data_IF_107163040625
#
_entry.id   IF_107163040625
#
_cell.length_a   1.000
_cell.length_b   1.000
_cell.length_c   1.000
_cell.angle_alpha   90.00
_cell.angle_beta   90.00
_cell.angle_gamma   90.00
#
_symmetry.space_group_name_H-M   'P 1'
#
loop_
_entity.id
_entity.type
_entity.pdbx_description
1 polymer ?
#
# COMPACT_ATOMS: atom_id res chain seq x y z
N UNK A 1 -41.05 -55.17 8.89
CA UNK A 1 -40.43 -54.47 10.19
C UNK A 1 -39.16 -53.24 9.45
N UNK A 2 -39.01 -52.31 9.62
CA UNK A 2 -38.74 -50.96 9.01
C UNK A 2 -37.52 -50.96 9.58
N UNK A 3 -36.60 -50.65 8.66
CA UNK A 3 -35.16 -50.20 8.93
C UNK A 3 -35.31 -49.09 8.32
N UNK A 4 -35.54 -47.91 9.14
CA UNK A 4 -34.95 -46.64 9.00
C UNK A 4 -33.57 -45.93 8.51
N UNK A 5 -34.15 -45.21 7.00
CA UNK A 5 -32.43 -44.94 6.76
C UNK A 5 -32.78 -44.00 7.00
N UNK A 6 -31.22 -43.23 8.07
CA UNK A 6 -31.33 -41.82 8.24
C UNK A 6 -30.52 -41.78 7.42
N UNK A 7 -31.42 -40.55 6.83
CA UNK A 7 -31.07 -39.31 6.32
C UNK A 7 -30.14 -38.36 6.66
N UNK A 8 -29.13 -38.45 6.64
CA UNK A 8 -28.16 -37.66 7.60
C UNK A 8 -27.85 -36.45 6.53
N UNK A 9 -28.85 -34.97 6.72
CA UNK A 9 -28.55 -33.75 6.44
C UNK A 9 -27.55 -33.30 5.70
N UNK A 10 -26.89 -33.82 4.84
CA UNK A 10 -25.82 -32.60 4.10
C UNK A 10 -26.15 -31.38 4.62
N UNK A 11 -25.71 -30.79 5.81
CA UNK A 11 -25.79 -29.31 5.75
C UNK A 11 -24.68 -28.79 4.63
N UNK A 12 -25.43 -28.07 3.44
CA UNK A 12 -24.03 -27.37 3.01
C UNK A 12 -23.68 -26.75 3.43
N UNK A 13 -22.99 -26.31 4.07
CA UNK A 13 -22.13 -24.83 4.72
C UNK A 13 -21.77 -24.49 3.20
N UNK A 14 -22.70 -23.27 3.11
CA UNK A 14 -22.02 -22.17 2.53
C UNK A 14 -20.74 -21.73 3.57
N UNK A 15 -19.57 -22.16 3.78
CA UNK A 15 -18.32 -21.34 4.15
C UNK A 15 -18.64 -20.25 3.57
N UNK A 16 -19.26 -19.26 3.97
CA UNK A 16 -19.38 -17.73 3.80
C UNK A 16 -17.74 -17.47 4.67
N UNK A 17 -16.64 -17.64 3.48
CA UNK A 17 -15.29 -17.34 3.82
C UNK A 17 -15.33 -15.99 3.57
N UNK A 18 -16.09 -15.14 3.95
CA UNK A 18 -16.76 -13.23 3.61
C UNK A 18 -16.16 -12.37 4.98
N UNK A 19 -15.20 -12.10 5.12
CA UNK A 19 -14.74 -11.03 6.43
C UNK A 19 -13.71 -10.46 6.99
N UNK A 20 -12.77 -11.32 7.01
CA UNK A 20 -11.56 -11.42 7.54
C UNK A 20 -10.61 -11.11 6.91
N UNK A 21 -10.54 -11.08 5.21
CA UNK A 21 -9.65 -10.16 4.61
C UNK A 21 -9.37 -9.04 3.69
N UNK A 22 -10.66 -8.48 4.82
CA UNK A 22 -10.94 -6.87 3.36
C UNK A 22 -10.31 -5.99 4.40
N UNK A 23 -9.32 -6.25 5.78
CA UNK A 23 -8.79 -4.92 6.59
C UNK A 23 -7.07 -5.07 6.05
N UNK A 24 -6.89 -6.22 5.53
CA UNK A 24 -5.51 -5.91 4.82
C UNK A 24 -5.43 -5.33 3.71
N UNK A 25 -4.05 -4.32 4.09
CA UNK A 25 -4.15 -3.52 2.40
C UNK A 25 -3.03 -4.38 1.53
N UNK A 26 -4.40 -3.76 0.42
CA UNK A 26 -3.39 -5.14 -1.05
C UNK A 26 -2.65 -4.14 -1.36
N UNK A 27 -1.51 -4.97 -2.09
CA UNK A 27 -0.54 -4.52 -2.90
C UNK A 27 -0.35 -5.39 -4.47
N UNK A 28 -0.35 -4.90 -4.86
CA UNK A 28 -0.76 -5.08 -6.90
C UNK A 28 0.04 -5.00 -7.28
N UNK A 29 1.03 -5.80 -8.21
CA UNK A 29 1.66 -5.78 -9.07
C UNK A 29 1.46 -5.69 -10.51
N UNK A 30 1.26 -4.47 -11.41
CA UNK A 30 1.02 -4.38 -12.54
C UNK A 30 2.32 -4.53 -13.39
N UNK A 31 2.22 -5.21 -14.84
CA UNK A 31 3.49 -5.25 -15.75
C UNK A 31 2.35 -4.65 -16.84
N UNK A 32 3.31 -3.66 -17.45
CA UNK A 32 2.80 -2.90 -18.70
C UNK A 32 4.26 -3.15 -19.66
N UNK A 33 4.52 -4.31 -20.31
CA UNK A 33 5.70 -4.87 -21.26
C UNK A 33 6.90 -5.18 -20.08
N UNK A 34 7.89 -4.25 -19.91
CA UNK A 34 8.95 -4.72 -19.38
C UNK A 34 8.81 -3.48 -18.43
N UNK A 35 7.70 -2.59 -18.13
CA UNK A 35 6.99 -1.80 -17.18
C UNK A 35 6.82 -2.78 -15.69
N UNK A 36 7.11 -2.43 -14.42
CA UNK A 36 7.03 -3.13 -13.02
C UNK A 36 6.24 -1.93 -12.51
N UNK A 37 5.14 -1.99 -12.14
CA UNK A 37 3.91 -0.89 -11.02
C UNK A 37 3.39 -1.34 -9.85
N UNK A 38 4.32 -1.16 -8.78
CA UNK A 38 3.25 -2.07 -7.44
C UNK A 38 2.60 -0.70 -6.68
N UNK A 39 1.10 -1.00 -6.37
CA UNK A 39 0.19 -0.53 -6.29
C UNK A 39 -0.02 -0.83 -4.59
N UNK A 40 -0.74 0.00 -3.86
CA UNK A 40 -1.63 0.14 -2.69
C UNK A 40 -2.12 0.38 -2.50
N UNK A 41 -3.57 -0.49 -2.12
CA UNK A 41 -5.32 -0.25 -1.56
C UNK A 41 -5.07 -0.13 -0.26
N UNK A 42 -5.49 0.58 0.43
CA UNK A 42 -5.77 0.33 1.53
C UNK A 42 -7.01 0.91 2.44
N UNK A 43 -7.96 -0.56 2.15
CA UNK A 43 -9.31 -0.13 2.83
C UNK A 43 -9.64 0.31 4.13
N UNK A 44 -8.72 0.37 4.81
CA UNK A 44 -8.73 0.62 6.59
C UNK A 44 -9.14 2.15 6.45
N UNK A 45 -8.55 2.72 5.46
CA UNK A 45 -7.85 4.21 5.51
C UNK A 45 -9.20 4.84 4.55
N UNK A 46 -10.09 3.60 3.48
CA UNK A 46 -11.16 4.54 2.76
C UNK A 46 -12.11 5.34 3.50
N UNK A 47 -12.24 4.90 4.58
CA UNK A 47 -13.89 4.93 5.22
C UNK A 47 -13.67 6.20 6.50
N UNK A 48 -12.38 6.32 6.70
CA UNK A 48 -11.73 7.23 7.76
C UNK A 48 -12.38 8.78 8.02
N UNK A 49 -13.33 8.62 9.58
CA UNK A 49 -13.83 10.12 9.30
C UNK A 49 -12.48 10.88 9.83
N UNK A 50 -12.65 12.36 9.18
CA UNK A 50 -11.69 13.38 9.57
C UNK A 50 -11.44 14.14 8.15
N UNK A 51 -10.77 15.84 7.98
CA UNK A 51 -10.10 16.37 7.22
C UNK A 51 -9.11 15.43 6.64
N UNK A 52 -8.12 14.55 7.23
CA UNK A 52 -7.22 13.96 6.62
C UNK A 52 -7.15 13.05 5.93
N UNK A 53 -7.09 13.51 4.35
CA UNK A 53 -6.55 12.59 3.29
C UNK A 53 -5.14 11.76 3.45
N UNK A 54 -4.85 10.48 3.65
CA UNK A 54 -4.04 9.65 3.80
C UNK A 54 -3.60 9.14 2.92
N UNK A 55 -4.70 8.49 2.11
CA UNK A 55 -4.57 7.50 0.64
C UNK A 55 -5.34 7.97 -0.08
N UNK A 56 -4.67 7.54 -1.68
CA UNK A 56 -5.77 7.76 -2.74
C UNK A 56 -7.00 7.07 -2.74
N UNK A 57 -7.26 6.19 -1.83
CA UNK A 57 -8.79 5.67 -1.84
C UNK A 57 -9.85 6.46 -1.53
N UNK A 58 -9.23 7.81 -0.27
CA UNK A 58 -9.86 8.67 -0.01
C UNK A 58 -10.39 10.03 -1.01
N UNK A 59 -9.49 9.60 -1.05
CA UNK A 59 -9.43 10.65 -2.70
C UNK A 59 -10.51 10.24 -4.03
N UNK A 60 -10.38 8.62 -4.14
CA UNK A 60 -11.27 8.71 -5.62
C UNK A 60 -12.87 8.50 -4.84
N UNK A 61 -13.01 8.87 -3.50
CA UNK A 61 -14.46 9.31 -3.20
C UNK A 61 -15.27 10.05 -3.20
N UNK A 62 -14.09 11.21 -3.15
CA UNK A 62 -14.90 12.30 -3.88
C UNK A 62 -14.71 12.47 -5.69
N UNK A 63 -15.96 12.25 -5.83
CA UNK A 63 -16.36 11.90 -7.37
C UNK A 63 -15.56 12.68 -8.26
N UNK A 64 -15.41 12.00 -9.39
CA UNK A 64 -14.54 12.51 -10.61
C UNK A 64 -13.30 12.47 -10.14
N UNK A 65 -12.51 11.89 -9.50
CA UNK A 65 -11.24 12.03 -9.82
C UNK A 65 -10.22 11.19 -10.63
N UNK A 66 -9.19 12.16 -11.52
CA UNK A 66 -9.21 11.49 -12.36
C UNK A 66 -7.53 10.87 -11.83
N UNK A 67 -7.02 9.88 -12.33
CA UNK A 67 -5.47 9.08 -12.29
C UNK A 67 -4.65 10.71 -12.47
N UNK A 68 -3.34 10.73 -11.34
CA UNK A 68 -2.79 11.95 -11.31
C UNK A 68 -1.71 12.11 -10.09
N UNK A 69 -1.27 13.34 -10.27
CA UNK A 69 -0.68 13.47 -8.55
C UNK A 69 -1.18 14.20 -8.18
N UNK A 70 -1.13 13.33 -6.24
CA UNK A 70 -2.01 14.20 -5.36
C UNK A 70 -0.70 14.49 -4.07
N UNK A 71 -1.32 15.19 -3.38
CA UNK A 71 -0.44 15.03 -2.15
C UNK A 71 -1.42 15.05 -1.24
N UNK A 72 -0.88 13.59 -0.27
CA UNK A 72 -1.50 13.12 1.08
C UNK A 72 -0.89 13.18 2.33
N UNK A 73 -0.99 12.59 3.30
CA UNK A 73 -0.65 12.92 4.86
C UNK A 73 -1.06 11.39 5.40
N UNK A 74 0.13 10.07 4.97
CA UNK A 74 0.22 9.07 5.58
C UNK A 74 0.25 9.25 7.26
N UNK A 75 1.25 10.20 7.46
CA UNK A 75 1.50 10.39 8.96
C UNK A 75 1.10 12.00 8.69
N UNK A 76 1.97 13.10 9.83
CA UNK A 76 1.69 14.16 9.83
C UNK A 76 2.35 15.07 8.75
N UNK A 77 2.71 14.24 8.24
CA UNK A 77 3.74 15.25 6.79
C UNK A 77 3.08 14.89 6.01
N UNK A 78 3.26 16.03 4.74
CA UNK A 78 3.33 15.54 3.37
C UNK A 78 3.47 14.53 2.57
N UNK A 79 2.74 13.76 1.60
CA UNK A 79 3.81 13.13 0.86
C UNK A 79 2.96 13.15 -0.50
N UNK A 80 4.05 13.70 -1.50
CA UNK A 80 3.66 13.68 -3.23
C UNK A 80 3.16 12.02 -3.37
N UNK A 81 2.16 11.59 -4.22
CA UNK A 81 2.22 10.21 -4.70
C UNK A 81 1.27 10.78 -6.13
N UNK A 82 1.31 9.61 -6.73
CA UNK A 82 0.70 9.19 -7.96
C UNK A 82 -0.45 8.84 -7.41
N UNK A 83 -1.73 9.04 -7.58
CA UNK A 83 -3.02 8.05 -7.44
C UNK A 83 -3.31 7.27 -8.60
N UNK A 84 -3.58 5.91 -9.06
CA UNK A 84 -4.46 5.51 -10.03
C UNK A 84 -5.75 5.37 -9.38
N UNK A 85 -6.66 6.42 -10.44
CA UNK A 85 -8.50 6.16 -10.00
C UNK A 85 -9.45 5.93 -10.96
N UNK A 86 -8.26 4.86 -12.15
CA UNK A 86 -9.18 4.63 -13.00
C UNK A 86 -9.10 3.33 -13.23
N UNK A 87 -8.58 2.43 -12.59
CA UNK A 87 -8.26 0.85 -12.89
C UNK A 87 -8.45 0.26 -11.87
N UNK A 88 -9.18 -1.12 -11.87
CA UNK A 88 -9.53 -1.77 -11.16
C UNK A 88 -10.56 -0.86 -9.90
N UNK A 89 -11.46 -0.14 -10.28
CA UNK A 89 -12.45 0.52 -9.13
C UNK A 89 -11.23 2.08 -9.08
N UNK A 90 -10.21 2.02 -8.60
CA UNK A 90 -9.80 3.45 -8.74
C UNK A 90 -9.07 3.47 -7.38
N UNK A 91 -9.04 4.63 -6.94
CA UNK A 91 -8.55 4.90 -5.30
C UNK A 91 -6.90 4.21 -5.03
N UNK A 92 -6.38 3.48 -6.15
CA UNK A 92 -4.75 2.94 -6.02
C UNK A 92 -3.59 4.14 -5.38
N UNK A 93 -2.43 3.72 -4.73
CA UNK A 93 -1.48 4.43 -4.69
C UNK A 93 -0.36 3.73 -5.39
N UNK A 94 0.34 4.64 -5.91
CA UNK A 94 1.81 4.02 -6.73
C UNK A 94 2.46 4.14 -6.04
N UNK A 95 3.09 2.95 -5.05
CA UNK A 95 4.33 2.75 -4.28
C UNK A 95 5.36 2.70 -4.91
N UNK A 96 5.78 2.13 -6.09
CA UNK A 96 7.02 2.07 -6.80
C UNK A 96 7.05 1.81 -8.03
N UNK A 97 7.43 2.36 -9.21
CA UNK A 97 7.52 2.19 -10.49
C UNK A 97 9.11 1.92 -11.20
N UNK A 98 8.81 0.59 -11.91
CA UNK A 98 9.70 0.81 -12.32
C UNK A 98 9.83 0.60 -14.12
N UNK A 99 10.52 1.66 -14.34
CA UNK A 99 10.72 1.86 -16.42
C UNK A 99 11.59 0.41 -16.90
N UNK A 100 11.17 0.33 -18.35
CA UNK A 100 12.01 -0.19 -19.21
C UNK A 100 13.59 0.02 -18.77
N UNK A 101 14.26 0.85 -18.49
CA UNK A 101 16.00 1.38 -18.71
C UNK A 101 15.84 1.19 -17.39
N UNK A 102 14.86 0.61 -16.26
CA UNK A 102 15.80 0.07 -15.51
C UNK A 102 16.29 -1.24 -14.70
N UNK A 103 15.15 -2.44 -15.91
CA UNK A 103 15.67 -3.45 -15.82
C UNK A 103 17.38 -3.83 -16.43
N UNK A 104 17.25 -3.06 -17.02
CA UNK A 104 18.95 -2.55 -17.31
C UNK A 104 19.77 -2.46 -16.79
N UNK A 105 19.61 -1.60 -15.52
CA UNK A 105 20.28 -0.94 -14.77
C UNK A 105 20.40 -1.48 -13.27
N UNK A 106 21.74 -1.27 -12.11
CA UNK A 106 21.19 -1.31 -10.98
C UNK A 106 20.54 0.08 -9.68
N UNK A 107 19.87 0.67 -10.42
CA UNK A 107 19.12 1.30 -10.35
C UNK A 107 18.17 1.25 -9.05
N UNK A 108 17.94 0.38 -9.02
CA UNK A 108 17.26 -0.08 -7.51
C UNK A 108 17.98 -1.01 -6.39
N UNK A 109 18.96 -1.45 -6.96
CA UNK A 109 20.15 -2.03 -5.96
C UNK A 109 20.50 -1.12 -4.96
N UNK A 110 20.06 -0.58 -4.07
CA UNK A 110 20.14 0.58 -2.96
C UNK A 110 19.98 -0.34 -1.38
N UNK A 111 20.86 0.64 -0.72
CA UNK A 111 21.58 0.11 0.87
C UNK A 111 19.47 0.03 1.36
N UNK A 112 19.85 0.24 2.78
CA UNK A 112 18.74 -0.05 3.81
C UNK A 112 17.82 1.50 3.76
N UNK A 113 19.04 2.19 4.01
CA UNK A 113 18.57 3.69 3.94
C UNK A 113 17.78 4.50 2.73
N UNK A 114 18.03 4.21 1.76
CA UNK A 114 17.20 4.41 0.55
C UNK A 114 16.01 3.66 0.45
N UNK A 115 15.93 2.77 0.96
CA UNK A 115 14.12 1.96 0.74
C UNK A 115 13.21 2.52 1.96
N UNK A 116 14.26 2.97 3.29
CA UNK A 116 13.47 3.52 4.56
C UNK A 116 13.23 5.30 3.91
N UNK A 117 13.77 5.80 3.25
CA UNK A 117 14.10 6.99 2.82
C UNK A 117 13.03 7.65 1.81
N UNK A 118 12.88 6.34 0.72
CA UNK A 118 12.55 6.72 -0.67
C UNK A 118 13.76 7.57 -1.66
N UNK A 119 13.57 6.59 -2.69
CA UNK A 119 14.47 7.44 -3.61
C UNK A 119 13.99 7.37 -5.39
N UNK A 120 14.41 8.71 -6.48
CA UNK A 120 14.45 8.28 -7.82
C UNK A 120 15.05 8.18 -8.52
N UNK A 121 15.19 7.64 -9.59
CA UNK A 121 16.06 7.18 -10.55
C UNK A 121 16.07 8.02 -11.81
N UNK A 122 17.35 8.43 -12.69
CA UNK A 122 17.41 8.29 -13.78
C UNK A 122 16.67 7.87 -14.87
N UNK A 123 15.79 6.75 -15.18
CA UNK A 123 14.78 6.61 -15.45
C UNK A 123 13.20 6.94 -15.07
N UNK A 124 13.48 7.57 -14.21
CA UNK A 124 11.76 8.30 -13.72
C UNK A 124 11.49 6.94 -13.23
N UNK A 125 12.06 6.14 -12.64
CA UNK A 125 11.65 5.24 -11.74
C UNK A 125 11.82 5.88 -10.10
N UNK A 126 11.38 5.03 -9.45
CA UNK A 126 10.70 5.90 -8.46
C UNK A 126 10.82 4.15 -6.93
N UNK A 127 10.77 4.74 -5.69
CA UNK A 127 10.34 4.04 -4.71
C UNK A 127 9.99 5.28 -3.42
N UNK A 128 8.75 5.21 -3.11
CA UNK A 128 8.30 6.18 -2.45
C UNK A 128 8.87 6.01 -0.81
N UNK A 129 9.33 4.87 -0.17
CA UNK A 129 10.32 5.14 0.88
C UNK A 129 8.94 4.80 2.12
N UNK A 130 9.54 3.86 3.05
CA UNK A 130 8.80 3.23 4.30
C UNK A 130 8.91 4.01 5.39
N UNK A 131 9.35 4.97 5.42
CA UNK A 131 9.06 6.06 6.62
C UNK A 131 7.74 7.22 5.84
N UNK A 132 7.53 7.32 4.91
CA UNK A 132 6.65 8.06 4.76
C UNK A 132 4.88 7.53 4.99
N UNK A 133 5.32 6.33 5.69
CA UNK A 133 3.56 5.29 5.62
C UNK A 133 4.09 5.00 7.30
N UNK A 134 5.10 4.81 7.32
CA UNK A 134 5.42 4.27 9.12
C UNK A 134 6.19 4.90 9.60
N UNK A 135 5.92 5.35 10.78
CA UNK A 135 6.89 6.01 11.97
C UNK A 135 7.83 5.10 12.78
N UNK A 136 8.93 5.22 12.72
CA UNK A 136 10.13 4.28 13.15
C UNK A 136 10.12 4.63 14.65
N UNK A 137 9.89 5.94 15.09
CA UNK A 137 9.93 6.31 16.90
C UNK A 137 8.68 5.73 17.32
N UNK A 138 7.40 5.89 16.55
CA UNK A 138 6.31 5.05 16.72
C UNK A 138 6.35 3.50 16.94
N UNK A 139 6.97 2.57 15.90
CA UNK A 139 7.32 1.48 15.94
C UNK A 139 8.51 0.59 17.32
N UNK A 140 9.65 1.92 17.53
CA UNK A 140 10.45 1.78 18.40
C UNK A 140 9.63 1.73 19.86
N UNK A 141 9.24 2.31 19.69
CA UNK A 141 8.58 2.45 21.33
C UNK A 141 7.42 1.24 21.68
N UNK A 142 6.47 0.76 20.40
CA UNK A 142 5.95 -0.32 20.45
C UNK A 142 6.78 -1.91 20.85
N UNK A 143 7.74 -1.86 20.19
CA UNK A 143 9.20 -2.66 20.54
C UNK A 143 10.35 -2.60 21.68
N UNK A 144 9.83 -2.02 22.77
CA UNK A 144 10.86 -1.29 23.35
C UNK A 144 12.15 -1.32 22.90
N UNK A 145 12.07 -0.77 21.91
CA UNK A 145 13.91 -0.58 21.41
C UNK A 145 14.10 0.66 21.62
N UNK A 146 15.17 1.10 21.28
CA UNK A 146 15.84 2.19 21.61
C UNK A 146 16.04 3.17 20.02
N UNK A 147 15.02 4.32 20.45
CA UNK A 147 14.45 5.06 19.15
C UNK A 147 15.76 4.98 17.56
N UNK A 148 15.69 4.52 16.95
CA UNK A 148 16.69 5.08 15.65
C UNK A 148 16.39 6.48 15.33
N UNK A 149 15.48 7.64 16.00
CA UNK A 149 15.36 8.60 15.44
C UNK A 149 16.65 9.44 16.27
N UNK A 150 17.44 9.03 16.70
CA UNK A 150 19.11 9.83 17.54
C UNK A 150 20.16 9.74 16.26
N UNK A 151 19.21 11.00 15.07
CA UNK A 151 20.24 11.24 14.55
C UNK A 151 21.66 12.53 14.88
N UNK A 152 22.55 11.74 15.20
CA UNK A 152 23.29 12.28 15.96
C UNK A 152 24.04 13.65 15.13
N UNK A 153 23.67 14.94 15.40
CA UNK A 153 23.97 15.66 14.61
C UNK A 153 25.52 15.95 15.54
N UNK A 154 26.61 15.38 14.75
CA UNK A 154 27.93 15.89 15.18
C UNK A 154 28.45 15.50 13.40
N UNK A 155 28.54 16.63 12.84
CA UNK A 155 30.08 17.06 12.40
C UNK A 155 29.71 18.22 11.18
#
# INVERSE_FOLDING_TARGET
MFIAVLFIPAVAGNVFMESSFRRVPEITERQHGPRKTYLLFDPCNTNKPGNRIVSCSQIQRKENSTSGEFQIYPLNSPVNVTCDMTSDGGGWTVIQRRTQKEVSEASFEKDLGHYERGFKTKGKGFWIGKYKYINPCELASQKRQPSPCAHNNRY
#
